data_IF_616917280986
#
_entry.id   IF_616917280986
#
_cell.length_a   1.000
_cell.length_b   1.000
_cell.length_c   1.000
_cell.angle_alpha   90.00
_cell.angle_beta   90.00
_cell.angle_gamma   90.00
#
_symmetry.space_group_name_H-M   'P 1'
#
loop_
_entity.id
_entity.type
_entity.pdbx_description
1 polymer ?
#
# COMPACT_ATOMS: atom_id res chain seq x y z
N UNK A 1 -11.14 -10.23 19.19
CA UNK A 1 -12.39 -10.06 18.69
C UNK A 1 -13.18 -8.93 19.49
N UNK A 2 -13.31 -8.64 21.01
CA UNK A 2 -13.55 -7.42 21.11
C UNK A 2 -12.85 -5.86 20.98
N UNK A 3 -11.79 -6.25 20.27
CA UNK A 3 -10.82 -5.38 19.88
C UNK A 3 -10.53 -5.33 18.76
N UNK A 4 -11.79 -5.23 17.59
CA UNK A 4 -11.37 -5.58 16.21
C UNK A 4 -10.67 -6.10 15.27
N UNK A 5 -9.97 -7.29 16.11
CA UNK A 5 -9.43 -8.36 15.63
C UNK A 5 -10.01 -9.41 14.87
N UNK A 6 -9.69 -9.52 13.68
CA UNK A 6 -10.49 -10.62 12.74
C UNK A 6 -10.91 -12.02 13.55
N UNK A 7 -12.31 -12.06 13.13
CA UNK A 7 -12.48 -13.45 14.51
C UNK A 7 -11.48 -14.76 14.12
N UNK A 8 -11.17 -14.77 12.59
CA UNK A 8 -10.26 -16.15 12.72
C UNK A 8 -8.65 -15.83 13.01
N UNK A 9 -8.62 -14.54 13.25
CA UNK A 9 -6.98 -14.17 13.22
C UNK A 9 -7.07 -14.53 15.25
N UNK A 10 -8.10 -14.45 15.39
CA UNK A 10 -8.58 -14.65 17.10
C UNK A 10 -8.53 -15.64 17.50
N UNK A 11 -8.82 -16.81 16.65
CA UNK A 11 -9.13 -18.18 17.25
C UNK A 11 -8.07 -18.88 16.77
N UNK A 12 -7.15 -18.45 15.41
CA UNK A 12 -5.94 -19.10 15.18
C UNK A 12 -4.91 -18.77 16.62
N UNK A 13 -4.79 -17.59 17.05
CA UNK A 13 -4.00 -17.12 17.75
C UNK A 13 -4.35 -17.72 19.26
N UNK A 14 -5.60 -18.13 19.67
CA UNK A 14 -6.35 -18.70 20.69
C UNK A 14 -5.67 -20.42 20.77
N UNK A 15 -5.58 -21.14 19.20
CA UNK A 15 -5.32 -22.58 18.98
C UNK A 15 -3.93 -22.49 19.67
N UNK A 16 -3.20 -21.43 18.53
CA UNK A 16 -1.71 -21.65 19.03
C UNK A 16 -1.00 -21.34 20.55
N UNK A 17 -1.67 -20.20 21.54
CA UNK A 17 -1.57 -19.98 22.58
C UNK A 17 -2.02 -21.36 23.60
N UNK A 18 -2.86 -21.84 22.88
CA UNK A 18 -3.40 -23.13 23.64
C UNK A 18 -2.44 -24.51 23.58
N UNK A 19 -1.74 -24.96 22.09
CA UNK A 19 -0.78 -25.38 22.00
C UNK A 19 0.34 -25.09 22.94
N UNK A 20 1.21 -23.88 22.85
CA UNK A 20 1.99 -23.72 23.55
C UNK A 20 2.07 -23.76 25.12
N UNK A 21 0.72 -23.51 25.73
CA UNK A 21 0.61 -23.57 27.17
C UNK A 21 0.46 -25.36 27.88
N UNK A 22 0.20 -25.99 26.67
CA UNK A 22 0.50 -27.37 26.98
C UNK A 22 1.51 -27.84 27.33
N UNK A 23 2.20 -27.27 26.57
CA UNK A 23 3.77 -27.93 26.62
C UNK A 23 4.86 -27.03 27.58
N UNK A 24 4.14 -25.97 28.22
CA UNK A 24 4.84 -25.45 29.33
C UNK A 24 3.97 -26.48 30.53
N UNK A 25 4.46 -27.11 31.34
CA UNK A 25 4.10 -27.64 33.02
C UNK A 25 4.32 -26.89 33.63
N UNK A 26 2.70 -25.77 33.78
CA UNK A 26 3.30 -24.57 34.62
C UNK A 26 2.97 -25.20 35.70
N UNK A 27 3.65 -24.50 36.77
CA UNK A 27 4.31 -24.93 37.86
C UNK A 27 2.41 -24.60 38.88
N UNK A 28 1.83 -25.91 39.37
CA UNK A 28 0.39 -25.38 39.84
C UNK A 28 0.78 -24.44 41.45
N UNK A 29 -0.30 -23.54 41.51
CA UNK A 29 -0.08 -22.60 42.62
C UNK A 29 0.24 -21.46 42.30
N UNK A 30 0.97 -21.01 41.55
CA UNK A 30 1.83 -19.60 41.03
C UNK A 30 1.37 -18.98 40.06
N UNK A 31 0.69 -17.64 39.90
CA UNK A 31 0.68 -16.06 38.86
C UNK A 31 1.28 -16.30 37.88
N UNK A 32 0.83 -17.39 36.84
CA UNK A 32 1.25 -17.45 35.29
C UNK A 32 1.24 -16.67 34.26
N UNK A 33 0.22 -15.68 34.90
CA UNK A 33 -0.02 -14.35 34.27
C UNK A 33 0.78 -13.44 33.45
N UNK A 34 1.95 -13.35 33.83
CA UNK A 34 3.40 -12.67 32.88
C UNK A 34 3.79 -13.59 32.13
N UNK A 35 3.33 -14.88 32.04
CA UNK A 35 4.32 -15.85 31.21
C UNK A 35 3.06 -16.00 30.26
N UNK A 36 2.37 -16.20 30.23
CA UNK A 36 1.01 -16.26 29.54
C UNK A 36 0.82 -14.83 28.23
N UNK A 37 0.95 -13.29 28.94
CA UNK A 37 1.04 -12.28 28.36
C UNK A 37 2.51 -12.21 27.22
N UNK A 38 3.42 -13.05 27.73
CA UNK A 38 4.31 -12.62 26.96
C UNK A 38 4.57 -13.72 25.90
N UNK A 39 4.04 -15.00 26.17
CA UNK A 39 3.72 -15.65 25.21
C UNK A 39 2.86 -15.29 24.26
N UNK A 40 1.55 -14.51 24.49
CA UNK A 40 0.66 -13.89 23.27
C UNK A 40 1.16 -12.73 23.01
N UNK A 41 2.15 -11.56 23.57
CA UNK A 41 3.31 -10.91 22.86
C UNK A 41 3.84 -11.28 21.42
N UNK A 42 4.69 -12.54 22.11
CA UNK A 42 5.82 -13.05 20.79
C UNK A 42 4.80 -14.01 19.72
N UNK A 43 3.46 -14.56 19.88
CA UNK A 43 2.93 -14.94 18.95
C UNK A 43 1.71 -13.70 17.98
N UNK A 44 1.93 -12.69 18.61
CA UNK A 44 1.24 -10.95 18.09
C UNK A 44 2.16 -10.94 16.97
N UNK A 45 3.48 -10.97 17.73
CA UNK A 45 4.92 -10.37 16.81
C UNK A 45 5.07 -10.93 16.04
N UNK A 46 4.96 -12.76 15.94
CA UNK A 46 5.36 -13.51 14.95
C UNK A 46 4.03 -13.35 13.58
N UNK A 47 3.04 -12.86 13.70
CA UNK A 47 2.20 -12.46 13.09
C UNK A 47 2.29 -11.26 11.91
N UNK A 48 2.74 -10.05 12.83
CA UNK A 48 2.88 -9.25 12.45
C UNK A 48 4.18 -9.02 11.61
N UNK A 49 3.47 -9.02 10.15
CA UNK A 49 4.80 -8.59 9.29
C UNK A 49 5.41 -7.20 8.84
N UNK A 50 6.14 -7.13 9.38
CA UNK A 50 6.87 -5.50 9.18
C UNK A 50 7.38 -5.05 7.81
N UNK A 51 7.22 -4.37 7.23
CA UNK A 51 7.64 -3.80 6.37
C UNK A 51 8.91 -3.41 6.00
N UNK A 52 9.77 -4.03 4.77
CA UNK A 52 11.54 -3.25 4.92
C UNK A 52 11.62 -2.37 4.24
N UNK A 53 11.46 -0.92 4.78
CA UNK A 53 11.70 0.50 3.80
C UNK A 53 12.97 0.09 3.34
N UNK A 54 13.76 -0.46 3.56
CA UNK A 54 15.24 -0.43 3.06
C UNK A 54 15.25 -1.46 1.71
N UNK A 55 14.14 -2.21 1.53
CA UNK A 55 14.24 -3.76 0.69
C UNK A 55 13.34 -2.61 -0.46
N UNK A 56 12.74 -2.26 -0.33
CA UNK A 56 12.05 -1.24 -1.11
C UNK A 56 12.84 0.19 -2.05
N UNK A 57 13.32 0.42 -1.02
CA UNK A 57 14.56 1.19 -1.65
C UNK A 57 15.90 0.86 -2.58
N UNK A 58 16.22 -0.47 -1.91
CA UNK A 58 16.83 -0.59 -3.19
C UNK A 58 15.99 -1.39 -4.30
N UNK A 59 15.25 -2.14 -4.15
CA UNK A 59 14.44 -2.32 -5.29
C UNK A 59 13.85 -0.94 -6.31
N UNK A 60 13.70 -0.09 -6.02
CA UNK A 60 13.76 1.36 -6.71
C UNK A 60 15.22 1.39 -7.21
N UNK A 61 16.37 1.62 -6.75
CA UNK A 61 17.59 1.69 -7.29
C UNK A 61 18.24 0.94 -8.25
N UNK A 62 17.55 -0.32 -7.98
CA UNK A 62 18.13 -1.49 -9.13
C UNK A 62 17.36 -1.21 -10.59
N UNK A 63 15.84 -1.35 -10.19
CA UNK A 63 15.13 -0.62 -11.17
C UNK A 63 15.30 0.16 -12.10
N UNK A 64 15.47 1.34 -11.43
CA UNK A 64 16.16 3.03 -11.98
C UNK A 64 17.13 2.57 -12.53
N UNK A 65 18.53 1.92 -12.04
CA UNK A 65 19.68 1.89 -13.09
C UNK A 65 19.31 0.90 -14.04
N UNK A 66 18.18 0.10 -14.15
CA UNK A 66 18.17 -0.26 -15.31
C UNK A 66 17.25 0.35 -16.30
N UNK A 67 17.25 2.18 -15.97
CA UNK A 67 16.56 2.88 -16.79
C UNK A 67 15.09 2.38 -16.77
N UNK A 68 14.27 2.06 -15.97
CA UNK A 68 12.88 2.36 -15.69
C UNK A 68 12.34 2.45 -14.22
N UNK A 69 11.24 3.26 -14.59
CA UNK A 69 10.96 3.53 -12.82
C UNK A 69 10.59 2.47 -11.89
N UNK A 70 10.15 2.62 -10.81
CA UNK A 70 9.49 1.73 -10.27
C UNK A 70 8.18 2.04 -9.99
N UNK A 71 7.14 1.10 -9.97
CA UNK A 71 5.88 1.73 -10.01
C UNK A 71 5.03 1.25 -8.99
N UNK A 72 4.41 1.75 -8.30
CA UNK A 72 3.47 1.37 -7.23
C UNK A 72 1.96 2.21 -7.55
N UNK A 73 1.49 0.74 -7.43
CA UNK A 73 0.07 0.76 -7.51
C UNK A 73 -0.85 0.39 -6.30
N UNK A 74 -1.51 1.73 -5.99
CA UNK A 74 -1.98 2.21 -4.53
C UNK A 74 -3.71 1.63 -5.00
N UNK A 75 -4.44 0.38 -4.23
CA UNK A 75 -5.52 -0.59 -4.51
C UNK A 75 -6.00 -0.03 -2.65
N UNK A 76 -7.59 -0.15 -2.65
CA UNK A 76 -8.08 -0.15 -1.87
C UNK A 76 -9.54 0.17 -1.72
N UNK A 77 -10.71 0.31 -0.82
CA UNK A 77 -11.73 0.91 -0.40
C UNK A 77 -11.95 2.80 -0.55
N UNK A 78 -13.33 3.04 -1.08
CA UNK A 78 -13.50 4.41 -0.29
C UNK A 78 -12.72 4.74 1.25
N UNK A 79 -12.30 6.07 1.17
CA UNK A 79 -12.19 6.52 2.09
C UNK A 79 -11.29 6.07 3.39
N UNK A 80 -10.09 5.24 2.72
CA UNK A 80 -8.87 4.68 3.01
C UNK A 80 -7.66 5.46 3.68
N UNK A 81 -8.08 6.58 3.00
CA UNK A 81 -6.65 7.48 2.92
C UNK A 81 -5.64 7.56 1.26
N UNK A 82 -6.00 6.34 0.85
CA UNK A 82 -4.74 6.23 -0.60
C UNK A 82 -4.51 7.95 -0.57
N UNK A 83 -5.45 8.74 -1.65
CA UNK A 83 -4.86 9.92 -1.87
C UNK A 83 -4.04 10.88 -1.17
N UNK A 84 -4.16 10.86 -0.34
CA UNK A 84 -3.30 11.49 1.23
C UNK A 84 -2.12 11.06 1.12
N UNK A 85 -2.01 9.83 1.50
CA UNK A 85 -0.69 8.72 1.67
C UNK A 85 -0.05 8.17 0.25
N UNK A 86 -0.88 8.44 -0.84
CA UNK A 86 0.61 8.82 -1.94
C UNK A 86 1.18 10.21 -2.08
N UNK A 87 0.51 10.90 -1.54
CA UNK A 87 1.18 12.13 -1.60
C UNK A 87 2.06 12.08 -0.42
N UNK A 88 2.00 12.09 0.71
CA UNK A 88 3.00 11.53 2.01
C UNK A 88 4.06 10.73 1.51
N UNK A 89 3.84 9.45 0.84
CA UNK A 89 5.03 8.66 0.04
C UNK A 89 5.79 9.33 -0.94
N UNK A 90 5.18 10.28 -1.58
CA UNK A 90 5.66 10.89 -2.64
C UNK A 90 7.05 12.17 -1.94
N UNK A 91 6.02 12.67 -1.10
CA UNK A 91 6.97 13.38 -0.59
C UNK A 91 8.18 13.38 0.73
N UNK A 92 7.92 11.85 1.18
CA UNK A 92 8.97 11.25 2.07
C UNK A 92 10.00 10.54 1.10
N UNK A 93 9.76 10.40 -0.48
CA UNK A 93 10.79 9.51 -0.88
C UNK A 93 11.62 10.30 -1.75
N UNK A 94 10.57 11.54 -1.91
CA UNK A 94 11.23 12.74 -2.42
C UNK A 94 12.72 12.92 -1.69
N UNK A 95 12.13 13.40 -0.16
CA UNK A 95 13.20 13.60 1.10
C UNK A 95 14.59 12.88 1.28
N UNK A 96 14.30 11.46 0.51
CA UNK A 96 15.32 10.52 0.62
C UNK A 96 15.69 10.36 -0.76
N UNK A 97 15.67 11.24 -1.64
CA UNK A 97 16.23 11.60 -2.96
C UNK A 97 16.05 10.68 -4.21
N UNK A 98 14.23 9.87 -4.03
CA UNK A 98 13.83 9.48 -5.11
C UNK A 98 12.67 9.88 -5.75
N UNK A 99 12.27 11.33 -6.34
CA UNK A 99 11.62 12.17 -6.60
C UNK A 99 10.32 11.43 -7.44
N UNK A 100 9.03 11.38 -7.31
CA UNK A 100 8.28 10.74 -8.13
C UNK A 100 7.33 11.70 -8.80
N UNK A 101 6.56 10.60 -9.68
CA UNK A 101 5.25 11.29 -10.27
C UNK A 101 4.08 10.76 -10.08
N UNK A 102 3.21 10.96 -10.25
CA UNK A 102 1.64 10.88 -9.33
C UNK A 102 0.91 10.78 -10.44
N UNK A 103 0.22 9.75 -11.04
CA UNK A 103 -0.66 8.93 -11.92
C UNK A 103 -2.35 9.23 -11.48
N UNK A 104 -3.18 10.20 -11.35
CA UNK A 104 -4.86 10.61 -11.07
C UNK A 104 -5.20 9.89 -11.74
N UNK A 105 -5.37 8.26 -11.70
CA UNK A 105 -5.98 7.75 -12.27
C UNK A 105 -7.30 7.42 -11.34
N UNK A 106 -8.11 7.77 -10.38
CA UNK A 106 -9.24 7.62 -10.27
C UNK A 106 -10.17 9.21 -11.05
N UNK A 107 -10.24 8.34 -12.49
CA UNK A 107 -10.64 9.55 -13.24
C UNK A 107 -12.19 9.53 -13.41
N UNK A 108 -13.48 8.94 -12.77
CA UNK A 108 -14.22 8.93 -12.73
C UNK A 108 -14.91 10.19 -11.23
N UNK A 109 -14.19 10.32 -10.34
CA UNK A 109 -14.71 11.22 -9.42
C UNK A 109 -13.68 12.78 -9.96
N UNK A 110 -14.12 13.70 -10.34
CA UNK A 110 -13.71 14.99 -10.76
C UNK A 110 -12.64 15.70 -9.46
N UNK A 111 -13.89 15.81 -8.39
CA UNK A 111 -12.75 16.08 -7.00
C UNK A 111 -11.88 15.54 -6.46
N UNK A 112 -11.51 14.24 -6.64
CA UNK A 112 -10.25 13.93 -6.44
C UNK A 112 -9.03 13.88 -7.18
N UNK A 113 -9.52 14.28 -8.38
CA UNK A 113 -7.99 14.57 -9.53
C UNK A 113 -7.86 16.37 -9.00
N UNK A 114 -8.68 16.84 -8.97
CA UNK A 114 -8.35 18.21 -7.93
C UNK A 114 -7.82 18.05 -6.71
N UNK A 115 -8.38 17.02 -5.88
CA UNK A 115 -7.46 17.18 -4.66
C UNK A 115 -6.13 16.70 -5.24
N UNK A 116 -6.00 15.83 -5.44
CA UNK A 116 -4.49 15.29 -5.27
C UNK A 116 -3.61 16.33 -5.99
N UNK A 117 -4.16 16.83 -7.17
CA UNK A 117 -3.23 17.90 -7.96
C UNK A 117 -2.88 19.23 -6.64
N UNK A 118 -4.08 19.36 -6.03
CA UNK A 118 -3.66 20.38 -4.90
C UNK A 118 -2.74 20.20 -3.63
N UNK A 119 -2.57 18.90 -3.63
CA UNK A 119 -1.96 18.01 -2.36
C UNK A 119 -0.69 17.96 -2.84
N UNK A 120 -0.38 17.79 -4.28
CA UNK A 120 0.95 17.31 -4.92
C UNK A 120 1.74 18.37 -5.19
N UNK A 121 0.93 19.23 -5.13
CA UNK A 121 1.59 20.83 -5.26
C UNK A 121 1.64 21.67 -4.57
N UNK A 122 1.08 21.06 -3.35
CA UNK A 122 2.09 21.85 -2.10
C UNK A 122 3.47 20.95 -1.50
N UNK A 123 3.32 19.99 -2.44
CA UNK A 123 4.82 19.12 -2.16
C UNK A 123 5.90 19.35 -3.16
N UNK A 124 5.48 19.77 -4.36
CA UNK A 124 6.06 20.21 -5.40
C UNK A 124 6.39 18.89 -6.10
N UNK A 125 5.50 18.11 -6.48
CA UNK A 125 4.83 16.72 -7.07
C UNK A 125 4.43 17.08 -8.49
N UNK A 126 4.69 16.60 -9.38
CA UNK A 126 4.11 16.29 -10.26
C UNK A 126 3.16 15.35 -10.53
N UNK A 127 1.81 15.54 -10.82
CA UNK A 127 0.65 15.20 -11.07
C UNK A 127 0.43 14.55 -13.13
N UNK A 128 0.18 13.67 -13.27
CA UNK A 128 -0.40 13.08 -14.53
C UNK A 128 -1.74 12.72 -14.58
N UNK A 129 -2.43 13.58 -15.48
CA UNK A 129 -4.15 13.42 -15.63
C UNK A 129 -4.46 13.71 -17.19
N UNK A 130 -5.91 13.24 -17.24
CA UNK A 130 -6.34 13.13 -18.56
C UNK A 130 -7.77 13.71 -17.83
N UNK A 131 -8.79 13.94 -19.24
CA UNK A 131 -9.92 14.46 -19.11
C UNK A 131 -10.89 13.35 -17.68
N UNK A 132 -11.90 14.26 -17.49
CA UNK A 132 -12.75 13.45 -16.54
C UNK A 132 -14.01 12.11 -17.22
N UNK A 133 -13.52 10.99 -17.00
CA UNK A 133 -13.65 9.77 -17.60
C UNK A 133 -12.58 9.03 -18.14
N UNK A 134 -11.92 9.35 -18.39
CA UNK A 134 -10.92 9.12 -19.25
C UNK A 134 -10.23 7.53 -19.00
N UNK A 135 -9.84 6.79 -19.43
CA UNK A 135 -9.21 5.36 -19.17
C UNK A 135 -8.00 5.42 -18.28
N UNK A 136 -8.46 4.56 -16.85
CA UNK A 136 -7.38 4.62 -15.73
C UNK A 136 -6.12 4.32 -15.66
N UNK A 137 -6.46 3.43 -17.01
CA UNK A 137 -4.83 1.99 -17.60
C UNK A 137 -4.27 3.27 -18.55
N UNK A 138 -4.79 4.21 -18.98
CA UNK A 138 -4.32 4.85 -20.28
C UNK A 138 -3.23 6.31 -19.16
N UNK A 139 -4.08 6.66 -18.20
CA UNK A 139 -3.26 7.53 -17.09
C UNK A 139 -2.23 7.05 -16.64
N UNK A 140 -2.18 5.60 -16.03
CA UNK A 140 -1.18 5.07 -15.28
C UNK A 140 -0.19 4.67 -16.72
N UNK A 141 -0.27 4.43 -17.68
CA UNK A 141 0.62 4.15 -18.83
C UNK A 141 1.29 5.82 -18.47
N UNK A 142 0.61 6.80 -19.39
CA UNK A 142 1.14 8.03 -19.56
C UNK A 142 1.91 8.61 -18.38
N UNK A 143 1.71 8.43 -17.44
CA UNK A 143 2.65 8.23 -15.92
C UNK A 143 3.99 8.01 -15.91
N UNK A 144 4.07 6.17 -16.41
CA UNK A 144 5.04 5.37 -16.45
C UNK A 144 5.70 6.11 -17.91
N UNK A 145 5.38 6.25 -18.47
CA UNK A 145 6.17 7.05 -20.29
C UNK A 145 6.44 8.04 -19.83
N UNK A 146 6.32 8.81 -18.85
CA UNK A 146 6.44 10.83 -18.74
C UNK A 146 7.60 10.34 -17.36
N UNK A 147 7.78 9.26 -16.89
CA UNK A 147 8.72 8.96 -15.81
C UNK A 147 9.74 8.66 -16.53
N UNK A 148 10.04 7.72 -17.06
CA UNK A 148 10.66 6.78 -18.11
C UNK A 148 11.51 7.78 -18.84
N UNK A 149 10.89 8.92 -19.95
CA UNK A 149 11.64 9.93 -21.06
C UNK A 149 11.83 10.62 -19.93
N UNK A 150 11.44 11.25 -18.36
CA UNK A 150 12.14 12.41 -17.64
C UNK A 150 13.45 11.81 -16.69
N UNK A 151 13.55 10.40 -16.49
CA UNK A 151 14.58 9.23 -15.08
C UNK A 151 14.05 10.06 -14.23
N UNK A 152 12.54 10.25 -13.86
CA UNK A 152 12.29 9.75 -12.95
C UNK A 152 12.11 8.82 -11.80
N UNK A 153 12.37 8.45 -10.97
CA UNK A 153 12.66 6.95 -10.42
C UNK A 153 11.36 5.88 -9.97
N UNK A 154 10.55 7.25 -9.70
CA UNK A 154 9.25 6.44 -8.94
C UNK A 154 7.98 6.97 -9.66
N UNK A 155 7.07 6.01 -9.97
CA UNK A 155 5.40 6.08 -10.18
C UNK A 155 4.45 5.62 -9.36
N UNK A 156 3.88 6.81 -9.01
CA UNK A 156 2.69 6.34 -8.22
C UNK A 156 1.36 6.38 -8.87
N UNK A 157 0.62 5.61 -8.17
CA UNK A 157 -0.74 5.21 -9.08
C UNK A 157 -1.96 5.49 -7.85
N UNK A 158 -2.34 6.20 -7.99
CA UNK A 158 -3.99 6.61 -7.07
C UNK A 158 -5.22 6.31 -8.09
N UNK A 159 -5.73 5.25 -7.71
CA UNK A 159 -7.12 4.46 -8.21
C UNK A 159 -7.94 4.84 -7.47
N UNK A 160 -9.31 4.75 -8.16
CA UNK A 160 -10.74 4.71 -7.35
C UNK A 160 -10.80 3.87 -6.58
N UNK A 161 -11.54 4.38 -5.18
CA UNK A 161 -11.66 3.51 -4.48
C UNK A 161 -13.30 2.95 -4.68
N UNK A 162 -13.77 1.46 -4.36
CA UNK A 162 -15.07 1.28 -4.04
C UNK A 162 -14.74 0.30 -3.34
N UNK A 163 -16.41 -0.62 -2.62
CA UNK A 163 -16.64 -1.25 -2.29
C UNK A 163 -16.99 -2.60 -2.65
N UNK A 164 -16.24 -3.91 -1.96
CA UNK A 164 -15.86 -5.10 -2.71
C UNK A 164 -16.79 -5.64 -3.72
N UNK A 165 -17.83 -5.03 -3.85
CA UNK A 165 -18.59 -5.68 -4.63
C UNK A 165 -19.37 -5.29 -5.92
N UNK A 166 -18.13 -4.49 -6.32
CA UNK A 166 -18.30 -3.75 -8.14
C UNK A 166 -17.55 -4.14 -8.86
N UNK A 167 -17.87 -5.25 -9.40
CA UNK A 167 -17.42 -5.98 -10.76
C UNK A 167 -16.30 -4.90 -11.63
N UNK A 168 -17.02 -3.94 -11.42
CA UNK A 168 -16.57 -2.97 -12.84
C UNK A 168 -15.04 -2.61 -12.25
N UNK A 169 -15.24 -2.60 -11.03
CA UNK A 169 -13.89 -1.68 -10.91
C UNK A 169 -12.42 -2.55 -10.22
N UNK A 170 -13.27 -4.08 -9.98
CA UNK A 170 -12.13 -5.27 -10.38
C UNK A 170 -11.88 -5.26 -11.77
N UNK A 171 -12.04 -5.08 -12.52
CA UNK A 171 -11.48 -5.19 -14.00
C UNK A 171 -11.21 -4.19 -14.17
N UNK A 172 -11.34 -2.85 -14.38
CA UNK A 172 -10.47 -1.56 -14.34
C UNK A 172 -8.85 -1.97 -13.91
N UNK A 173 -9.17 -2.32 -12.22
CA UNK A 173 -7.77 -2.65 -11.16
C UNK A 173 -7.06 -3.66 -12.07
N UNK A 174 -7.61 -5.15 -12.07
CA UNK A 174 -6.89 -5.80 -13.43
C UNK A 174 -6.38 -5.21 -14.70
N UNK A 175 -6.75 -4.30 -15.12
CA UNK A 175 -6.61 -3.56 -16.37
C UNK A 175 -5.15 -2.83 -16.30
N UNK A 176 -5.32 -2.06 -15.06
CA UNK A 176 -4.75 -1.11 -15.10
C UNK A 176 -2.95 -2.18 -14.55
N UNK A 177 -3.07 -2.94 -13.63
CA UNK A 177 -2.13 -3.74 -13.33
C UNK A 177 -1.61 -4.47 -14.42
N UNK A 178 -2.45 -4.72 -15.71
CA UNK A 178 -2.08 -5.75 -16.84
C UNK A 178 -1.34 -4.75 -17.42
N UNK A 179 -1.73 -3.76 -17.75
CA UNK A 179 -1.25 -2.67 -18.82
C UNK A 179 0.18 -1.79 -18.12
N UNK A 180 0.43 -1.50 -17.10
CA UNK A 180 1.42 -0.64 -16.34
C UNK A 180 2.42 -2.06 -15.73
N UNK A 181 2.32 -3.21 -15.10
CA UNK A 181 3.01 -3.83 -14.60
C UNK A 181 3.33 -4.03 -13.25
N UNK A 182 2.69 -3.10 -12.50
CA UNK A 182 3.44 -2.95 -11.20
C UNK A 182 4.60 -3.51 -10.14
N UNK A 183 5.28 -2.75 -9.86
CA UNK A 183 6.46 -3.58 -8.94
C UNK A 183 5.95 -4.31 -7.83
N UNK A 184 4.81 -2.91 -7.13
CA UNK A 184 4.75 -3.25 -6.06
C UNK A 184 2.87 -2.26 -5.91
N UNK A 185 2.11 -3.01 -5.09
CA UNK A 185 0.87 -3.38 -4.95
C UNK A 185 1.03 -2.83 -3.48
N UNK A 186 -0.35 -1.69 -2.94
CA UNK A 186 -0.53 -1.31 -1.67
C UNK A 186 -1.96 -1.67 -1.56
#
# INVERSE_FOLDING_TARGET
VANDVAVEVAEDLGERLAAKLKELRLKRFEDSSAEIRKMMTELIDDILQEGDLEEVLEKIREKTSGGEPFVILFVGPNGSGKTTTIVKIAHYLKRLGYPSIIAAADTFRAGAIEQIQKLAKSVKVRVVSQRYGADPAAVAMDAVMSAKANNIPVVLIDTAGRTEVDRNLLEEMRKIKRVVNPDLVI
#
